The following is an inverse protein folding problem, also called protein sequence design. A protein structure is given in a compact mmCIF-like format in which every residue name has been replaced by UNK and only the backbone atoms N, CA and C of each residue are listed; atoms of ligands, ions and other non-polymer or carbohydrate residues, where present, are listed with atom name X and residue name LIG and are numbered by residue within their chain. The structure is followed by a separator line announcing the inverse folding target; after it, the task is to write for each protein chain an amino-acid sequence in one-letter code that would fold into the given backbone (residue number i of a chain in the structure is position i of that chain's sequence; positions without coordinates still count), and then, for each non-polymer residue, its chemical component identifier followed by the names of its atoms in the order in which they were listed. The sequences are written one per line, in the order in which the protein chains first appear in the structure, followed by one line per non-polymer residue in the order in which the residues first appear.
data_IF_846961368120
#
_entry.id   IF_846961368120
#
_cell.length_a   1.000
_cell.length_b   1.000
_cell.length_c   1.000
_cell.angle_alpha   90.00
_cell.angle_beta   90.00
_cell.angle_gamma   90.00
#
_symmetry.space_group_name_H-M   'P 1'
#
loop_
_entity.id
_entity.type
_entity.pdbx_description
1 polymer ?
#
# COMPACT_ATOMS: atom_id res chain seq x y z
N UNK A 1 -26.83 -3.99 -14.43
CA UNK A 1 -26.05 -4.27 -14.78
C UNK A 1 -24.75 -3.33 -15.15
N UNK A 2 -24.47 -1.95 -14.49
CA UNK A 2 -23.62 -1.10 -13.73
C UNK A 2 -22.54 -1.34 -12.99
N UNK A 3 -23.10 -2.24 -12.09
CA UNK A 3 -22.03 -2.44 -10.50
C UNK A 3 -21.02 -3.12 -11.08
N UNK A 4 -21.06 -4.50 -11.96
CA UNK A 4 -20.38 -5.12 -12.13
C UNK A 4 -19.09 -4.78 -13.16
N UNK A 5 -19.12 -3.62 -14.40
CA UNK A 5 -18.87 -3.16 -15.17
C UNK A 5 -17.50 -2.10 -14.45
N UNK A 6 -17.93 -1.52 -13.57
CA UNK A 6 -17.49 -0.38 -12.93
C UNK A 6 -16.06 -1.56 -11.42
N UNK A 7 -16.52 -2.06 -10.99
CA UNK A 7 -15.96 -3.01 -10.28
C UNK A 7 -14.71 -3.87 -10.94
N UNK A 8 -14.81 -4.48 -12.24
CA UNK A 8 -13.89 -5.02 -13.23
C UNK A 8 -12.81 -4.15 -13.41
N UNK A 9 -13.42 -2.61 -13.92
CA UNK A 9 -13.06 -1.72 -14.37
C UNK A 9 -11.83 -1.19 -13.10
N UNK A 10 -12.63 -1.09 -11.93
CA UNK A 10 -11.37 -0.36 -10.76
C UNK A 10 -10.38 -1.34 -10.39
N UNK A 11 -10.42 -2.82 -10.45
CA UNK A 11 -9.62 -3.71 -10.40
C UNK A 11 -8.53 -3.87 -11.57
N UNK A 12 -8.98 -3.50 -12.95
CA UNK A 12 -8.00 -3.52 -13.50
C UNK A 12 -7.18 -2.26 -13.76
N UNK A 13 -7.90 -1.03 -13.33
CA UNK A 13 -7.42 0.35 -13.39
C UNK A 13 -6.24 0.47 -12.26
N UNK A 14 -6.34 -0.17 -11.02
CA UNK A 14 -5.48 -0.72 -9.66
C UNK A 14 -4.16 -1.00 -10.13
N UNK A 15 -4.91 -2.24 -11.00
CA UNK A 15 -3.72 -2.89 -11.30
C UNK A 15 -2.47 -2.51 -13.05
N UNK A 16 -3.32 -1.80 -13.56
CA UNK A 16 -2.46 -0.83 -14.75
C UNK A 16 -1.30 -0.15 -13.92
N UNK A 17 -2.20 0.79 -13.09
CA UNK A 17 -1.05 1.78 -11.99
C UNK A 17 -0.45 1.40 -11.40
N UNK A 18 -0.41 0.03 -10.90
CA UNK A 18 0.98 -1.10 -10.00
C UNK A 18 1.88 -1.17 -10.95
N UNK A 19 1.35 -1.89 -12.22
CA UNK A 19 2.48 -2.03 -12.97
C UNK A 19 3.20 -1.11 -13.43
N UNK A 20 2.54 0.20 -13.78
CA UNK A 20 3.32 1.43 -14.15
C UNK A 20 4.31 1.66 -13.27
N UNK A 21 3.93 1.57 -11.72
CA UNK A 21 4.83 2.07 -10.30
C UNK A 21 6.44 0.41 -10.40
N UNK A 22 5.92 -0.54 -11.03
CA UNK A 22 6.82 -1.67 -11.03
C UNK A 22 7.85 -0.91 -12.53
N UNK A 23 7.21 -0.53 -13.29
CA UNK A 23 7.91 -0.39 -14.49
C UNK A 23 8.99 0.84 -14.17
N UNK A 24 8.78 1.92 -13.17
CA UNK A 24 9.45 2.65 -13.12
C UNK A 24 10.32 2.36 -11.61
N UNK A 25 10.58 1.66 -11.21
CA UNK A 25 11.48 0.85 -10.41
C UNK A 25 12.30 0.28 -11.09
N UNK A 26 12.06 -0.42 -12.28
CA UNK A 26 13.31 -0.79 -13.36
C UNK A 26 14.01 0.41 -14.15
N UNK A 27 12.92 1.11 -14.38
CA UNK A 27 13.79 2.23 -15.14
C UNK A 27 14.75 3.10 -14.35
N UNK A 28 14.43 3.20 -13.20
CA UNK A 28 15.33 3.85 -12.06
C UNK A 28 16.66 3.04 -11.28
N UNK A 29 17.02 1.69 -11.77
CA UNK A 29 17.86 0.98 -11.12
C UNK A 29 18.47 1.05 -12.24
N UNK A 30 17.40 0.63 -13.29
CA UNK A 30 18.65 0.81 -14.91
C UNK A 30 19.61 1.99 -14.98
N UNK A 31 18.94 3.55 -14.48
CA UNK A 31 19.87 4.27 -14.41
C UNK A 31 20.75 4.43 -13.03
N UNK A 32 20.69 3.94 -12.31
CA UNK A 32 21.56 4.10 -10.95
C UNK A 32 22.88 2.91 -11.49
N UNK A 33 22.43 1.86 -12.40
CA UNK A 33 23.14 0.77 -12.22
C UNK A 33 23.15 -0.29 -11.08
N UNK A 34 22.04 -0.26 -10.43
CA UNK A 34 22.32 -1.44 -9.80
C UNK A 34 21.07 -2.03 -9.60
N UNK A 35 21.34 -3.33 -9.45
CA UNK A 35 20.66 -4.82 -9.70
C UNK A 35 19.11 -4.48 -8.32
N UNK A 36 18.17 -4.50 -9.14
CA UNK A 36 17.02 -4.52 -8.25
C UNK A 36 16.50 -6.40 -7.87
N UNK A 37 16.56 -6.00 -6.60
CA UNK A 37 15.93 -7.40 -6.23
C UNK A 37 14.43 -8.12 -6.61
N UNK A 38 14.26 -9.30 -7.33
CA UNK A 38 12.68 -9.40 -7.42
C UNK A 38 11.99 -9.48 -6.13
N UNK A 39 11.74 -9.34 -5.07
CA UNK A 39 11.65 -9.49 -3.70
C UNK A 39 11.02 -7.73 -3.59
N UNK A 40 11.86 -6.72 -4.05
CA UNK A 40 11.70 -5.28 -3.99
C UNK A 40 10.43 -5.06 -4.63
N UNK A 41 10.74 -5.91 -6.00
CA UNK A 41 9.70 -5.87 -7.26
C UNK A 41 8.32 -5.85 -7.02
N UNK A 42 8.02 -7.02 -6.21
CA UNK A 42 6.89 -7.06 -5.58
C UNK A 42 6.78 -6.52 -4.22
N UNK A 43 7.07 -6.03 -3.67
CA UNK A 43 6.94 -4.90 -2.81
C UNK A 43 6.24 -4.00 -3.45
N UNK A 44 6.97 -3.31 -4.52
CA UNK A 44 6.24 -1.97 -4.35
C UNK A 44 5.24 -2.30 -5.31
N UNK A 45 4.74 -3.69 -6.46
CA UNK A 45 3.91 -3.59 -6.79
C UNK A 45 2.52 -4.15 -5.87
N UNK A 46 3.24 -4.48 -4.61
CA UNK A 46 1.84 -4.43 -3.65
C UNK A 46 2.10 -3.61 -3.23
N UNK A 47 2.31 -2.49 -2.35
CA UNK A 47 2.48 -2.01 -1.88
C UNK A 47 1.61 -0.66 -2.49
N UNK A 48 1.85 -0.51 -3.76
CA UNK A 48 1.34 0.22 -5.00
C UNK A 48 -0.35 0.34 -5.10
N UNK A 49 -0.55 -1.41 -5.13
CA UNK A 49 -1.80 -2.07 -4.72
C UNK A 49 -2.48 -1.92 -3.72
N UNK A 50 -2.57 -1.68 -2.68
CA UNK A 50 -3.00 -1.00 -1.49
C UNK A 50 -3.04 0.12 -1.16
N UNK A 51 -1.87 1.17 -2.01
CA UNK A 51 -2.28 2.65 -2.03
C UNK A 51 -3.78 2.55 -2.77
N UNK A 52 -3.55 2.20 -4.21
CA UNK A 52 -4.73 2.54 -5.60
C UNK A 52 -5.95 2.07 -4.70
N UNK A 53 -6.29 0.78 -4.22
CA UNK A 53 -7.28 0.21 -3.12
C UNK A 53 -8.21 1.77 -2.07
N UNK A 54 -6.87 1.78 -1.65
CA UNK A 54 -7.50 2.57 -0.35
C UNK A 54 -8.04 3.62 -1.03
N UNK A 55 -7.09 4.35 -2.01
CA UNK A 55 -7.17 5.59 -2.53
C UNK A 55 -9.07 5.59 -3.27
N UNK A 56 -9.23 4.82 -4.07
CA UNK A 56 -10.62 4.48 -4.73
C UNK A 56 -11.96 4.23 -3.69
N UNK A 57 -11.08 3.69 -2.61
CA UNK A 57 -11.55 3.48 -1.13
C UNK A 57 -12.50 5.07 -0.40
N UNK A 58 -11.50 5.85 0.00
CA UNK A 58 -12.25 7.27 0.00
C UNK A 58 -12.60 8.10 -0.81
N UNK A 59 -12.35 7.88 -2.66
CA UNK A 59 -13.23 8.46 -3.33
C UNK A 59 -14.58 8.22 -2.95
N UNK A 60 -14.83 6.92 -3.43
CA UNK A 60 -16.06 6.17 -2.92
C UNK A 60 -16.94 6.22 -1.87
N UNK A 61 -16.05 6.35 -0.77
CA UNK A 61 -16.78 7.54 0.58
C UNK A 61 -17.38 8.98 0.38
N UNK A 62 -16.35 9.88 -0.57
CA UNK A 62 -16.44 10.86 -0.95
C UNK A 62 -17.46 11.27 -1.60
N UNK A 63 -18.10 10.06 -2.61
CA UNK A 63 -19.13 10.58 -3.18
C UNK A 63 -20.74 10.06 -2.80
N UNK A 64 -20.38 8.82 -1.85
CA UNK A 64 -21.53 8.80 -0.94
C UNK A 64 -21.92 10.07 0.13
N UNK A 65 -21.15 10.83 0.34
CA UNK A 65 -21.76 12.19 1.63
C UNK A 65 -22.08 13.06 0.79
N UNK A 66 -22.14 13.12 -0.52
CA UNK A 66 -22.46 14.20 -1.44
C UNK A 66 -23.59 13.73 -1.80
N UNK A 67 -23.85 12.43 -2.36
CA UNK A 67 -24.85 11.93 -2.62
C UNK A 67 -25.97 11.51 -1.55
N UNK A 68 -26.49 12.20 -0.54
CA UNK A 68 -27.55 11.70 0.46
C UNK A 68 -28.87 12.07 0.26
N UNK A 69 -29.29 11.87 -1.59
CA UNK A 69 -30.42 12.01 -1.24
C UNK A 69 -31.80 10.31 -1.57
N UNK A 70 -31.07 9.65 -2.40
CA UNK A 70 -31.62 8.57 -2.96
C UNK A 70 -30.73 7.08 -3.85
N UNK A 71 -30.11 6.40 -2.68
CA UNK A 71 -29.34 5.14 -2.84
C UNK A 71 -28.42 4.17 -2.26
N UNK A 72 -29.29 4.57 -0.61
CA UNK A 72 -28.26 3.55 0.55
C UNK A 72 -28.04 2.48 0.91
N UNK A 73 -29.03 1.36 -0.02
CA UNK A 73 -28.54 -0.01 -0.29
C UNK A 73 -27.65 -0.67 -1.09
N UNK A 74 -27.38 -0.35 -2.04
CA UNK A 74 -26.89 -0.74 -3.12
C UNK A 74 -25.14 0.11 -3.06
N UNK A 75 -24.63 0.74 -2.30
CA UNK A 75 -23.84 1.50 -2.88
C UNK A 75 -22.82 0.67 -1.18
N UNK A 76 -23.54 0.60 0.23
CA UNK A 76 -22.69 -0.46 1.26
C UNK A 76 -21.68 -1.42 0.75
N UNK A 77 -22.82 -2.47 -0.33
CA UNK A 77 -22.37 -3.80 -0.70
C UNK A 77 -20.59 -3.18 -1.41
N UNK A 78 -20.66 -2.36 -2.26
CA UNK A 78 -19.40 -1.79 -3.00
C UNK A 78 -18.11 -1.27 -1.80
N UNK A 79 -18.85 -0.69 -1.03
CA UNK A 79 -17.63 -0.25 0.54
C UNK A 79 -16.86 -1.98 0.58
N UNK A 80 -17.66 -2.72 0.98
CA UNK A 80 -17.18 -4.05 1.39
C UNK A 80 -16.34 -4.64 0.82
N UNK A 81 -16.30 -4.72 -0.04
CA UNK A 81 -15.79 -5.57 -1.17
C UNK A 81 -14.55 -4.71 -1.22
N UNK A 82 -14.53 -3.36 -1.37
CA UNK A 82 -12.88 -2.53 -1.48
C UNK A 82 -12.38 -3.00 -0.38
N UNK A 83 -13.14 -2.65 1.12
CA UNK A 83 -12.34 -3.16 2.18
C UNK A 83 -11.99 -4.91 2.67
N UNK A 84 -12.29 -5.54 1.98
CA UNK A 84 -11.72 -7.29 1.16
C UNK A 84 -10.95 -6.90 0.47
N UNK A 85 -10.96 -6.41 -0.55
CA UNK A 85 -9.39 -6.02 -1.61
C UNK A 85 -8.18 -5.25 -0.92
N UNK A 86 -8.69 -4.52 -0.12
CA UNK A 86 -7.56 -3.43 0.68
C UNK A 86 -6.97 -4.29 1.49
N UNK A 87 -7.98 -4.99 2.13
CA UNK A 87 -7.19 -6.08 3.62
C UNK A 87 -6.35 -7.20 2.99
N UNK A 88 -6.68 -7.88 1.62
CA UNK A 88 -5.99 -8.57 0.85
C UNK A 88 -4.52 -8.51 0.43
N UNK A 89 -4.36 -6.93 0.48
CA UNK A 89 -3.24 -6.27 -0.74
C UNK A 89 -2.73 -5.54 0.64
N UNK A 90 -3.30 -5.39 1.85
CA UNK A 90 -2.67 -5.20 3.21
C UNK A 90 -1.54 -6.24 3.81
N UNK A 91 -2.19 -7.64 3.88
CA UNK A 91 -2.16 -8.44 3.88
C UNK A 91 -0.70 -9.15 3.09
N UNK A 92 -1.42 -9.39 1.99
CA UNK A 92 0.11 -9.43 0.97
C UNK A 92 1.47 -8.95 0.88
N UNK A 93 1.01 -7.05 0.83
CA UNK A 93 2.31 -6.59 1.22
C UNK A 93 3.63 -6.58 2.57
N UNK A 94 2.41 -6.86 3.61
CA UNK A 94 3.16 -7.32 5.35
C UNK A 94 4.01 -8.74 4.48
N UNK A 95 3.33 -10.02 4.17
CA UNK A 95 4.13 -11.27 3.57
C UNK A 95 5.25 -10.83 2.72
N UNK A 96 5.04 -9.66 1.86
CA UNK A 96 5.85 -9.70 0.44
C UNK A 96 6.99 -8.56 1.45
N UNK A 97 7.04 -8.14 2.10
CA UNK A 97 7.85 -7.23 3.11
C UNK A 97 8.73 -8.21 4.13
N UNK A 98 7.99 -9.06 4.49
CA UNK A 98 8.71 -9.98 5.05
C UNK A 98 9.76 -11.11 4.53
N UNK A 99 9.35 -11.21 3.36
CA UNK A 99 10.26 -12.23 2.04
C UNK A 99 11.13 -11.06 1.94
N UNK A 100 10.84 -10.46 1.27
CA UNK A 100 12.41 -9.08 0.83
C UNK A 100 13.22 -9.41 1.84
N UNK A 101 12.96 -8.86 3.47
CA UNK A 101 13.82 -8.57 4.56
C UNK A 101 14.57 -10.20 4.65
N UNK A 102 14.51 -11.62 4.18
CA UNK A 102 14.71 -12.26 4.46
C UNK A 102 15.63 -13.12 3.72
N UNK A 103 15.35 -12.41 2.35
CA UNK A 103 15.91 -12.79 1.03
C UNK A 103 17.12 -12.71 0.44
N UNK A 104 18.21 -14.21 0.32
CA UNK A 104 19.35 -14.35 0.21
C UNK A 104 20.01 -12.97 -0.26
N UNK A 105 19.12 -12.56 -1.92
CA UNK A 105 19.60 -11.46 -2.73
C UNK A 105 19.26 -9.95 -1.57
N UNK A 106 18.47 -9.73 -1.02
CA UNK A 106 18.28 -8.61 -0.06
C UNK A 106 19.72 -8.81 0.61
N UNK A 107 19.66 -9.94 1.41
CA UNK A 107 21.22 -9.66 2.63
C UNK A 107 22.12 -9.06 1.80
N UNK A 108 22.82 -9.71 1.30
CA UNK A 108 23.52 -9.50 -0.12
C UNK A 108 23.61 -8.05 -0.30
N UNK A 109 22.63 -7.45 -1.01
CA UNK A 109 22.35 -6.28 -1.43
C UNK A 109 23.02 -5.42 -0.25
N UNK A 110 21.95 -5.73 0.95
CA UNK A 110 22.16 -4.45 2.02
C UNK A 110 23.38 -5.03 3.39
N UNK A 111 24.22 -5.92 3.37
CA UNK A 111 25.07 -6.42 4.38
C UNK A 111 24.79 -7.02 5.63
N UNK A 112 23.29 -6.91 5.96
CA UNK A 112 22.35 -7.13 6.72
C UNK A 112 21.72 -8.48 6.77
N UNK A 113 21.54 -9.08 7.67
CA UNK A 113 20.56 -10.22 7.75
C UNK A 113 19.25 -9.76 9.10
N UNK A 114 19.42 -8.89 9.71
CA UNK A 114 18.82 -8.18 10.76
C UNK A 114 17.75 -7.90 10.43
N UNK A 115 17.01 -6.68 8.70
CA UNK A 115 16.42 -5.92 8.46
C UNK A 115 14.88 -6.32 8.85
N UNK A 116 14.82 -7.78 8.86
CA UNK A 116 13.55 -8.13 9.55
C UNK A 116 13.04 -8.09 10.67
N UNK A 117 13.99 -6.95 12.01
CA UNK A 117 13.11 -5.79 13.14
C UNK A 117 12.90 -4.91 12.02
N UNK A 118 12.95 -4.62 11.31
CA UNK A 118 12.14 -3.36 10.91
C UNK A 118 10.33 -3.62 10.00
N UNK A 119 10.12 -4.63 10.48
CA UNK A 119 8.77 -5.93 10.33
C UNK A 119 7.77 -5.37 10.82
N UNK A 120 7.82 -5.13 12.81
CA UNK A 120 6.78 -4.12 13.43
C UNK A 120 6.29 -3.16 13.16
N UNK A 121 7.21 -2.27 12.28
CA UNK A 121 7.29 -0.86 12.05
C UNK A 121 5.95 -0.86 10.74
N UNK A 122 6.48 -1.67 9.48
CA UNK A 122 5.74 -1.96 8.73
C UNK A 122 4.24 -2.43 8.74
N UNK A 123 4.29 -3.41 9.87
CA UNK A 123 2.87 -4.02 10.25
C UNK A 123 2.17 -2.58 10.71
N UNK A 124 2.54 -2.04 11.97
CA UNK A 124 1.79 -0.77 12.46
C UNK A 124 1.43 0.17 11.65
N UNK A 125 2.15 0.46 10.63
CA UNK A 125 1.49 1.63 9.76
C UNK A 125 0.84 1.46 8.92
N UNK A 126 0.85 -0.04 8.36
CA UNK A 126 -0.30 -0.73 7.37
C UNK A 126 -1.46 -0.86 7.87
N UNK A 127 -1.39 -1.29 9.50
CA UNK A 127 -2.83 -1.50 9.95
C UNK A 127 -2.92 0.40 10.69
N UNK A 128 -2.55 1.02 10.77
CA UNK A 128 -2.39 2.61 11.26
C UNK A 128 -3.04 3.32 9.77
N UNK A 129 -3.15 3.07 8.57
CA UNK A 129 -3.41 3.24 7.60
C UNK A 129 -4.40 2.62 7.48
N UNK A 130 -5.09 1.55 7.57
CA UNK A 130 -6.36 0.81 7.12
C UNK A 130 -7.11 1.63 7.88
N UNK A 131 -7.16 1.86 9.38
CA UNK A 131 -7.85 2.49 10.39
C UNK A 131 -8.14 4.11 9.93
N UNK A 132 -7.36 4.68 9.41
CA UNK A 132 -7.54 5.77 8.92
C UNK A 132 -8.17 6.01 7.42
N UNK A 133 -7.70 4.89 6.89
CA UNK A 133 -8.89 5.05 5.62
C UNK A 133 -10.01 4.89 5.77
N UNK A 134 -10.40 3.43 6.93
CA UNK A 134 -11.96 3.46 7.49
C UNK A 134 -12.28 4.32 8.07
N UNK A 135 -12.02 5.48 8.98
CA UNK A 135 -13.03 6.78 9.64
C UNK A 135 -13.21 7.49 8.27
N UNK A 136 -12.55 7.66 7.24
CA UNK A 136 -13.47 7.98 6.06
C UNK A 136 -13.49 9.59 6.04
N UNK A 137 -12.73 10.36 6.74
CA UNK A 137 -11.86 11.93 7.00
C UNK A 137 -11.14 12.27 6.01
N UNK A 138 -10.53 11.55 5.31
CA UNK A 138 -9.55 12.20 4.82
C UNK A 138 -9.82 12.13 3.27
N UNK A 139 -9.34 13.27 2.17
CA UNK A 139 -9.04 13.48 0.97
C UNK A 139 -8.16 12.56 -0.36
N UNK A 140 -7.13 11.55 0.79
CA UNK A 140 -6.61 10.93 -0.23
C UNK A 140 -4.96 10.07 0.84
N UNK A 141 -4.89 9.11 -0.05
CA UNK A 141 -3.74 8.30 0.51
C UNK A 141 -2.63 9.13 1.55
N UNK A 142 -1.92 9.90 0.55
CA UNK A 142 -0.45 10.70 0.62
C UNK A 142 -1.35 11.60 1.96
N UNK A 143 -2.33 12.51 2.30
CA UNK A 143 -2.76 12.85 3.22
C UNK A 143 -2.68 12.63 4.78
N UNK A 144 -3.35 10.95 4.65
CA UNK A 144 -3.76 10.42 5.86
C UNK A 144 -1.65 10.36 6.39
N UNK A 145 -0.98 9.97 5.04
CA UNK A 145 0.60 9.29 5.64
C UNK A 145 1.36 10.58 6.36
N UNK A 146 0.83 11.95 5.75
CA UNK A 146 1.34 13.04 6.32
C UNK A 146 0.84 13.76 7.21
N UNK A 147 -0.32 13.58 7.80
CA UNK A 147 -0.75 14.01 8.94
C UNK A 147 -1.03 13.39 9.95
N UNK A 148 -1.20 11.83 9.86
CA UNK A 148 -1.50 11.09 11.03
C UNK A 148 0.52 11.08 11.46
N UNK A 149 0.27 11.47 12.86
CA UNK A 149 1.47 11.28 13.85
C UNK A 149 2.42 10.19 14.12
N UNK A 150 0.88 9.29 13.95
CA UNK A 150 1.47 7.89 14.30
C UNK A 150 2.07 7.69 13.16
N UNK A 151 1.77 7.57 11.79
CA UNK A 151 2.36 7.01 10.70
C UNK A 151 3.42 7.53 10.55
N UNK A 152 3.67 9.20 10.69
CA UNK A 152 5.19 9.89 10.77
C UNK A 152 5.91 9.32 11.90
N UNK A 153 5.59 8.96 12.71
CA UNK A 153 6.65 8.58 13.87
C UNK A 153 6.98 6.90 13.53
N UNK A 154 5.91 6.26 13.29
CA UNK A 154 6.57 4.78 12.72
C UNK A 154 7.30 4.82 11.17
N UNK A 155 7.16 5.49 10.21
CA UNK A 155 8.07 5.71 9.42
C UNK A 155 9.49 6.63 9.63
N UNK A 156 9.73 7.35 10.82
CA UNK A 156 10.69 7.89 11.45
C UNK A 156 11.78 6.52 12.05
N UNK A 157 10.78 6.12 13.12
CA UNK A 157 11.61 4.63 13.78
C UNK A 157 12.05 3.72 12.86
N UNK A 158 10.97 3.42 11.59
CA UNK A 158 11.43 2.29 10.73
C UNK A 158 12.77 3.19 10.02
N UNK A 159 12.69 3.94 9.11
CA UNK A 159 14.02 4.82 8.30
C UNK A 159 15.34 4.74 9.93
N UNK A 160 15.23 5.09 11.05
CA UNK A 160 16.02 5.13 11.92
C UNK A 160 16.78 3.57 11.99
N UNK A 161 15.88 2.59 12.05
CA UNK A 161 16.32 1.27 12.71
C UNK A 161 17.06 0.69 11.13
N UNK A 162 16.08 0.86 10.23
CA UNK A 162 16.69 0.50 8.97
C UNK A 162 18.33 0.99 8.73
N UNK A 163 18.56 2.11 8.94
CA UNK A 163 19.81 2.65 9.14
C UNK A 163 21.15 2.54 9.87
N UNK A 164 20.53 2.03 11.16
CA UNK A 164 21.38 1.62 12.21
C UNK A 164 21.84 -0.25 11.73
N UNK A 165 20.85 -0.82 11.13
CA UNK A 165 21.07 -2.23 10.62
C UNK A 165 22.05 -2.64 8.88
N UNK A 166 21.88 -1.33 8.67
CA UNK A 166 22.69 -1.20 7.19
C UNK A 166 24.03 -0.61 7.48
N UNK A 167 24.42 -0.42 8.64
CA UNK A 167 25.78 0.54 8.84
C UNK A 167 26.63 -1.03 9.50
#
# INVERSE_FOLDING_TARGET
MYSFYLKKKTVLDVMSISIGFVIRVYAGGFIIGIEITKWLVACVFTLSLFLGFGKRRLEFEALKESAAKTREVMESYTIQKLNILLGISASITIVTYMLYTMAPETKEVQGTDKLIFTTPFVVYGIYRYLLKVQEGRHSGPVEIMLKDKGFILAGILWIATFMLLTR
#
